data_IF_445725740603
#
_entry.id   IF_445725740603
#
_cell.length_a   1.000
_cell.length_b   1.000
_cell.length_c   1.000
_cell.angle_alpha   90.00
_cell.angle_beta   90.00
_cell.angle_gamma   90.00
#
_symmetry.space_group_name_H-M   'P 1'
#
loop_
_entity.id
_entity.type
_entity.pdbx_description
1 polymer ?
#
# COMPACT_ATOMS: atom_id res chain seq x y z
N UNK A 1 -11.29 9.23 -3.71
CA UNK A 1 -11.16 9.03 -2.55
C UNK A 1 -10.08 8.67 -2.04
N UNK A 2 -9.29 9.63 -1.38
CA UNK A 2 -8.07 9.46 -1.07
C UNK A 2 -7.45 8.61 1.08
N UNK A 3 -7.18 7.78 0.85
CA UNK A 3 -6.59 7.52 2.71
C UNK A 3 -5.46 7.39 2.76
N UNK A 4 -5.29 8.29 4.00
CA UNK A 4 -3.86 7.88 4.39
C UNK A 4 -4.08 7.06 5.80
N UNK A 5 -2.51 6.44 5.91
CA UNK A 5 -3.15 5.36 6.73
C UNK A 5 -1.33 5.35 7.19
N UNK A 6 -0.92 5.09 8.87
CA UNK A 6 0.34 4.75 9.15
C UNK A 6 0.83 3.06 8.97
N UNK A 7 1.65 2.55 8.86
CA UNK A 7 2.09 1.42 9.06
C UNK A 7 1.25 0.30 9.82
N UNK A 8 0.90 0.94 10.87
CA UNK A 8 0.41 0.53 12.52
C UNK A 8 -1.26 0.08 12.22
N UNK A 9 -1.99 0.71 11.53
CA UNK A 9 -3.02 0.79 11.06
C UNK A 9 -3.79 0.36 10.05
N UNK A 10 -3.07 -0.40 8.82
CA UNK A 10 -3.32 -0.99 7.81
C UNK A 10 -3.83 -2.97 8.22
N UNK A 11 -3.53 -2.96 9.54
CA UNK A 11 -4.08 -4.08 9.73
C UNK A 11 -5.84 -4.33 9.61
N UNK A 12 -6.18 -5.31 8.66
CA UNK A 12 -8.01 -5.75 8.56
C UNK A 12 -7.89 -4.82 7.56
N UNK A 13 -7.09 -3.80 6.59
CA UNK A 13 -8.11 -3.40 5.44
C UNK A 13 -7.70 -4.74 3.96
N UNK A 14 -8.68 -4.25 3.34
CA UNK A 14 -8.64 -5.67 1.88
C UNK A 14 -8.09 -4.68 1.18
N UNK A 15 -6.75 -5.01 0.12
CA UNK A 15 -6.35 -4.77 -1.03
C UNK A 15 -7.32 -4.62 -2.25
N UNK A 16 -8.58 -4.97 -2.21
CA UNK A 16 -9.56 -4.66 -3.00
C UNK A 16 -10.76 -3.49 -2.83
N UNK A 17 -9.86 -2.66 -1.73
CA UNK A 17 -10.70 -1.56 -1.20
C UNK A 17 -10.02 -0.40 -2.07
N UNK A 18 -8.93 -0.77 -2.51
CA UNK A 18 -7.79 0.04 -3.38
C UNK A 18 -7.58 -0.06 -4.71
N UNK A 19 -7.42 0.51 -5.46
CA UNK A 19 -7.20 0.69 -6.90
C UNK A 19 -5.56 0.98 -7.07
N UNK A 20 -4.90 1.92 -6.32
CA UNK A 20 -3.51 1.98 -6.51
C UNK A 20 -3.22 2.23 -4.57
N UNK A 21 -2.12 1.80 -4.33
CA UNK A 21 -1.56 1.97 -3.10
C UNK A 21 -0.08 2.49 -3.25
N UNK A 22 0.09 3.77 -2.76
CA UNK A 22 1.64 3.88 -2.54
C UNK A 22 1.98 3.70 -1.25
N UNK A 23 3.58 3.75 -1.06
CA UNK A 23 4.04 3.73 0.40
C UNK A 23 5.14 5.34 0.31
N UNK A 24 4.87 6.17 1.22
CA UNK A 24 5.30 7.23 1.65
C UNK A 24 6.65 6.73 2.77
N UNK A 25 8.15 7.83 2.23
CA UNK A 25 8.91 7.77 3.20
C UNK A 25 8.55 8.73 4.14
N UNK A 26 8.75 8.53 5.65
CA UNK A 26 8.11 9.67 6.53
C UNK A 26 8.96 11.17 6.33
N UNK A 27 7.95 11.85 6.30
CA UNK A 27 7.81 13.08 5.94
C UNK A 27 7.90 13.25 4.38
N UNK A 28 7.53 12.23 3.55
CA UNK A 28 7.74 12.79 1.98
C UNK A 28 6.40 13.06 1.65
N UNK A 29 6.00 14.17 1.03
CA UNK A 29 4.86 14.36 -0.17
C UNK A 29 4.94 13.13 -1.41
N UNK A 30 5.92 12.82 -1.64
CA UNK A 30 5.84 11.52 -2.76
C UNK A 30 6.25 10.22 -2.50
N UNK A 31 5.26 9.45 -2.64
CA UNK A 31 4.61 7.95 -2.78
C UNK A 31 5.66 7.08 -3.94
N UNK A 32 6.10 5.99 -3.18
CA UNK A 32 6.50 5.16 -4.24
C UNK A 32 5.37 4.22 -4.47
N UNK A 33 4.44 3.89 -5.63
CA UNK A 33 3.47 2.82 -6.32
C UNK A 33 4.10 1.78 -6.51
N UNK A 34 3.33 0.93 -5.06
CA UNK A 34 3.54 -0.74 -4.73
C UNK A 34 2.70 -1.74 -5.65
N UNK A 35 1.14 -0.98 -5.60
CA UNK A 35 -0.05 -1.64 -6.48
C UNK A 35 -0.63 -1.30 -7.44
N UNK A 36 -0.88 -1.60 -7.72
CA UNK A 36 -1.88 -0.77 -8.95
C UNK A 36 -2.60 -2.14 -10.24
N UNK A 37 -4.55 -1.62 -9.75
CA UNK A 37 -5.22 -2.68 -10.24
C UNK A 37 -5.17 -2.46 -12.09
N UNK A 38 -5.57 -3.96 -12.34
CA UNK A 38 -5.76 -3.91 -13.98
C UNK A 38 -6.96 -3.44 -14.11
N UNK A 39 -7.04 -3.39 -15.32
CA UNK A 39 -8.82 -2.49 -15.93
C UNK A 39 -9.34 -1.37 -15.45
N UNK A 40 -9.24 -0.78 -13.83
CA UNK A 40 -9.76 0.37 -13.82
C UNK A 40 -9.10 1.34 -13.69
N UNK A 41 -9.66 2.82 -14.27
CA UNK A 41 -9.01 4.06 -13.33
C UNK A 41 -8.82 4.42 -12.05
N UNK A 42 -7.70 4.63 -11.29
CA UNK A 42 -7.57 4.53 -10.22
C UNK A 42 -8.08 5.64 -9.17
N UNK A 43 -9.25 5.12 -8.90
CA UNK A 43 -10.88 5.96 -7.65
C UNK A 43 -10.02 6.19 -6.33
N UNK A 44 -9.29 5.39 -5.57
CA UNK A 44 -9.11 5.12 -4.58
C UNK A 44 -7.67 4.74 -4.15
N UNK A 45 -6.98 5.72 -4.18
CA UNK A 45 -5.81 5.60 -3.05
C UNK A 45 -5.27 5.69 -2.02
N UNK A 46 -4.75 4.33 -1.53
CA UNK A 46 -4.57 4.31 -0.62
C UNK A 46 -2.87 4.56 -0.29
N UNK A 47 -2.40 5.31 0.82
CA UNK A 47 -1.11 5.90 1.48
C UNK A 47 -0.59 5.34 2.46
N UNK A 48 0.40 5.16 2.63
CA UNK A 48 1.20 4.07 3.25
C UNK A 48 2.18 4.95 4.23
N UNK A 49 2.24 5.53 5.10
CA UNK A 49 3.66 6.20 5.83
C UNK A 49 4.60 5.27 6.32
N UNK A 50 5.40 5.10 6.14
CA UNK A 50 6.40 4.18 6.51
C UNK A 50 7.36 4.93 8.08
N UNK A 51 7.63 4.03 8.81
CA UNK A 51 8.05 4.64 9.77
C UNK A 51 9.78 4.99 9.14
N UNK A 52 10.23 6.08 9.84
CA UNK A 52 11.54 7.27 10.27
C UNK A 52 12.74 6.02 9.52
N UNK A 53 12.40 4.66 9.84
CA UNK A 53 13.62 3.23 10.01
C UNK A 53 13.06 2.68 9.59
N UNK A 54 12.42 1.89 8.06
CA UNK A 54 11.89 1.07 7.57
C UNK A 54 12.46 -0.56 8.04
N UNK A 55 12.12 -1.44 8.37
CA UNK A 55 13.36 -2.58 8.64
C UNK A 55 13.25 -3.60 6.98
N UNK A 56 14.39 -4.07 6.47
CA UNK A 56 13.99 -4.41 5.86
C UNK A 56 12.68 -5.72 6.10
N UNK A 57 12.50 -5.97 4.92
CA UNK A 57 11.36 -6.53 4.55
C UNK A 57 9.76 -6.08 4.76
N UNK A 58 9.69 -4.79 4.84
CA UNK A 58 8.38 -3.62 5.34
C UNK A 58 7.38 -3.75 4.02
N UNK A 59 8.39 -3.90 2.56
CA UNK A 59 7.11 -3.97 1.66
C UNK A 59 5.82 -4.95 1.56
N UNK A 60 7.09 -6.37 1.70
CA UNK A 60 6.13 -7.77 2.06
C UNK A 60 5.80 -7.67 3.57
N UNK A 61 5.63 -7.01 4.23
CA UNK A 61 4.66 -7.12 5.18
C UNK A 61 3.18 -6.29 5.20
N UNK A 62 3.55 -5.19 4.09
CA UNK A 62 2.21 -4.52 4.15
C UNK A 62 1.69 -5.28 2.89
N UNK A 63 2.81 -6.16 1.77
CA UNK A 63 1.41 -6.83 1.20
C UNK A 63 1.12 -8.16 1.66
N UNK A 64 1.49 -8.98 2.73
CA UNK A 64 1.11 -9.97 3.39
C UNK A 64 -0.12 -8.64 4.34
N UNK A 65 -0.51 -8.21 5.23
CA UNK A 65 -1.16 -7.54 5.27
C UNK A 65 -2.63 -7.13 4.70
N UNK A 66 -2.24 -6.32 3.65
CA UNK A 66 -3.23 -6.17 2.51
C UNK A 66 -3.37 -7.45 1.68
N UNK A 67 -3.00 -8.39 1.57
CA UNK A 67 -3.17 -9.58 0.47
C UNK A 67 -2.70 -10.50 1.24
N UNK A 68 -3.44 -10.94 2.08
CA UNK A 68 -3.05 -12.28 3.03
C UNK A 68 -3.15 -13.96 2.29
N UNK A 69 -3.73 -13.85 1.56
CA UNK A 69 -3.99 -14.81 0.48
C UNK A 69 -3.16 -14.91 -0.98
N UNK A 70 -2.29 -13.65 -1.28
CA UNK A 70 -1.11 -12.97 -2.33
C UNK A 70 -2.24 -13.30 -3.66
N UNK A 71 -3.37 -13.02 -3.70
CA UNK A 71 -4.74 -13.30 -4.69
C UNK A 71 -4.51 -12.24 -5.69
N UNK A 72 -3.25 -10.91 -5.17
CA UNK A 72 -2.93 -9.94 -6.49
C UNK A 72 -1.98 -10.40 -6.85
N UNK A 73 -1.94 -10.27 -8.37
CA UNK A 73 -0.67 -10.31 -8.93
C UNK A 73 -0.45 -9.00 -9.38
N UNK A 74 -1.00 -8.01 -9.29
CA UNK A 74 -0.67 -6.37 -9.12
C UNK A 74 -0.13 -5.55 -8.59
N UNK A 75 0.85 -6.38 -7.71
CA UNK A 75 1.95 -6.02 -6.96
C UNK A 75 3.41 -5.68 -7.79
N UNK A 76 3.54 -4.45 -7.63
CA UNK A 76 4.93 -4.45 -8.14
C UNK A 76 6.18 -4.61 -7.81
N UNK A 77 7.52 -5.22 -8.70
CA UNK A 77 8.41 -5.25 -7.99
C UNK A 77 9.26 -4.53 -7.52
#
# INVERSE_FOLDING_TARGET
MFVKAGLAHIGGLQISSFDVIYVCPSHSELGTLIFRRRHAPPRRALFIDLPKDPKHGTIERIRDALDPLRHSDDWLP
#
